data_IF_007031420802
#
_entry.id   IF_007031420802
#
_cell.length_a   1.000
_cell.length_b   1.000
_cell.length_c   1.000
_cell.angle_alpha   90.00
_cell.angle_beta   90.00
_cell.angle_gamma   90.00
#
_symmetry.space_group_name_H-M   'P 1'
#
loop_
_entity.id
_entity.type
_entity.pdbx_description
1 polymer ?
#
# COMPACT_ATOMS: atom_id res chain seq x y z
N UNK A 1 -56.97 -23.58 -4.17
CA UNK A 1 -56.57 -24.17 -2.51
C UNK A 1 -56.05 -22.72 -1.93
N UNK A 2 -56.34 -21.77 -1.38
CA UNK A 2 -55.54 -20.76 -0.39
C UNK A 2 -54.82 -21.12 0.23
N UNK A 3 -53.49 -20.31 0.32
CA UNK A 3 -52.40 -20.32 1.16
C UNK A 3 -51.94 -19.12 1.51
N UNK A 4 -51.91 -18.81 2.67
CA UNK A 4 -52.38 -16.97 3.23
C UNK A 4 -50.30 -16.80 3.52
N UNK A 5 -50.15 -15.35 3.13
CA UNK A 5 -49.02 -14.99 4.06
C UNK A 5 -49.09 -14.47 4.79
N UNK A 6 -48.21 -14.63 5.61
CA UNK A 6 -47.73 -13.91 7.38
C UNK A 6 -47.02 -13.04 7.12
N UNK A 7 -46.65 -11.96 7.20
CA UNK A 7 -46.03 -10.58 7.66
C UNK A 7 -45.58 -10.43 8.94
N UNK A 8 -44.64 -10.54 9.41
CA UNK A 8 -44.00 -10.12 10.38
C UNK A 8 -42.91 -8.72 10.62
N UNK A 9 -43.40 -8.05 10.88
CA UNK A 9 -43.10 -6.54 11.14
C UNK A 9 -42.28 -6.51 12.27
N UNK A 10 -41.04 -6.28 12.52
CA UNK A 10 -40.15 -6.20 13.71
C UNK A 10 -39.45 -4.42 13.86
N UNK A 11 -40.54 -4.00 14.29
CA UNK A 11 -39.84 -2.44 14.79
C UNK A 11 -38.59 -2.64 15.41
N UNK A 12 -37.47 -2.36 15.06
CA UNK A 12 -36.39 -1.95 16.27
C UNK A 12 -36.51 -0.72 17.08
N UNK A 13 -36.67 -0.43 18.28
CA UNK A 13 -36.43 1.18 19.20
C UNK A 13 -35.18 1.01 19.44
N UNK A 14 -34.81 2.24 18.59
CA UNK A 14 -33.57 2.67 18.56
C UNK A 14 -33.39 3.92 19.88
N UNK A 15 -32.82 3.27 21.23
CA UNK A 15 -32.59 4.05 22.30
C UNK A 15 -31.18 4.60 22.25
N UNK A 16 -31.34 6.19 22.46
CA UNK A 16 -30.12 7.21 22.60
C UNK A 16 -30.09 7.72 23.96
N UNK A 17 -28.77 6.76 24.09
CA UNK A 17 -28.08 7.04 25.50
C UNK A 17 -26.69 8.12 25.04
N UNK A 18 -27.20 9.02 26.23
CA UNK A 18 -26.48 10.80 26.17
C UNK A 18 -25.36 10.64 27.30
N UNK A 19 -24.24 10.45 26.80
CA UNK A 19 -22.89 10.28 27.02
C UNK A 19 -22.52 12.25 27.48
N UNK A 20 -22.54 12.17 28.98
CA UNK A 20 -21.91 13.60 29.04
C UNK A 20 -20.49 14.02 28.85
N UNK A 21 -20.24 15.28 28.82
CA UNK A 21 -18.44 15.92 28.42
C UNK A 21 -18.38 16.36 29.57
N UNK A 22 -17.42 15.88 30.09
CA UNK A 22 -16.46 16.61 31.13
C UNK A 22 -15.15 17.50 30.64
N UNK A 23 -15.05 18.76 30.95
CA UNK A 23 -14.20 19.18 30.48
C UNK A 23 -13.22 19.73 31.23
N UNK A 24 -11.86 19.00 31.77
CA UNK A 24 -11.24 19.03 32.77
C UNK A 24 -10.06 20.21 32.38
N UNK A 25 -10.09 21.68 33.08
CA UNK A 25 -9.33 22.36 32.07
C UNK A 25 -7.91 22.46 33.39
N UNK A 26 -7.17 22.19 32.93
CA UNK A 26 -5.33 21.87 34.18
C UNK A 26 -4.80 23.41 33.50
N UNK A 27 -4.66 24.27 34.60
CA UNK A 27 -3.85 25.37 34.07
C UNK A 27 -2.39 25.44 34.90
N UNK A 28 -1.66 25.39 33.63
CA UNK A 28 -0.63 25.48 34.09
C UNK A 28 0.28 26.75 34.50
N UNK A 29 0.67 27.19 35.70
CA UNK A 29 1.68 28.26 36.26
C UNK A 29 2.93 28.28 35.73
N UNK A 30 2.87 29.50 34.97
CA UNK A 30 4.35 30.02 34.81
C UNK A 30 4.85 31.02 36.15
N UNK A 31 6.02 30.33 36.83
CA UNK A 31 6.60 31.01 37.49
C UNK A 31 8.16 31.97 36.71
N UNK A 32 7.88 33.14 36.84
CA UNK A 32 8.74 33.85 36.24
C UNK A 32 9.72 34.34 37.24
N UNK A 33 10.95 33.85 36.73
CA UNK A 33 11.85 34.79 37.62
C UNK A 33 12.81 35.80 36.84
N UNK A 34 12.89 36.63 37.14
CA UNK A 34 13.48 38.05 36.01
C UNK A 34 15.12 37.92 37.39
N UNK A 35 15.62 38.59 36.68
CA UNK A 35 16.97 39.06 37.34
C UNK A 35 17.88 39.28 36.24
N UNK A 36 18.44 40.39 36.17
CA UNK A 36 19.39 41.30 35.35
C UNK A 36 21.14 40.84 35.99
N UNK A 37 21.97 41.40 34.57
CA UNK A 37 23.01 41.98 34.42
C UNK A 37 24.56 41.23 34.03
N UNK A 38 25.28 40.60 33.05
CA UNK A 38 25.98 41.69 32.89
C UNK A 38 26.90 40.94 32.16
N UNK A 39 27.61 41.45 30.86
CA UNK A 39 29.04 41.72 30.13
C UNK A 39 29.41 40.38 29.53
N UNK A 40 29.59 40.02 28.18
CA UNK A 40 30.44 40.15 26.88
C UNK A 40 31.78 39.20 27.42
N UNK A 41 31.92 38.19 26.07
CA UNK A 41 32.56 37.42 25.81
C UNK A 41 32.85 36.10 24.80
N UNK A 42 33.67 36.40 24.04
CA UNK A 42 33.53 35.40 22.89
C UNK A 42 33.60 33.93 23.25
N UNK A 43 33.04 33.14 22.71
CA UNK A 43 33.49 31.72 23.01
C UNK A 43 32.95 31.18 21.86
N UNK A 44 34.55 30.50 21.07
CA UNK A 44 34.70 29.34 20.41
C UNK A 44 33.64 28.23 20.11
N UNK A 45 33.75 28.19 19.02
CA UNK A 45 32.79 26.82 18.19
C UNK A 45 33.68 25.56 18.56
N UNK A 46 33.33 24.80 19.18
CA UNK A 46 33.97 23.77 19.63
C UNK A 46 32.80 22.51 18.59
N UNK A 47 34.11 22.09 17.11
CA UNK A 47 33.81 21.03 16.76
C UNK A 47 33.45 19.82 17.48
N UNK A 48 32.77 19.08 17.14
CA UNK A 48 32.61 17.75 17.73
C UNK A 48 32.81 16.87 16.73
N UNK A 49 34.23 16.75 16.95
CA UNK A 49 34.60 15.42 15.45
C UNK A 49 34.45 14.01 16.26
N UNK A 50 33.66 13.64 15.35
CA UNK A 50 32.97 12.25 15.72
C UNK A 50 34.47 11.11 15.38
N UNK A 51 34.80 10.64 16.13
CA UNK A 51 35.74 9.72 15.97
C UNK A 51 35.18 8.40 15.78
N UNK A 52 35.45 7.34 14.49
CA UNK A 52 34.83 6.43 14.07
C UNK A 52 36.01 5.59 15.15
N UNK A 53 35.56 4.59 15.87
CA UNK A 53 35.82 3.50 16.86
C UNK A 53 35.96 2.34 16.04
N UNK A 54 37.08 1.51 15.43
CA UNK A 54 37.10 0.74 15.10
C UNK A 54 36.79 -0.95 16.20
N UNK A 55 35.80 -0.99 15.98
CA UNK A 55 35.28 -2.07 17.21
C UNK A 55 36.39 -3.27 17.71
N UNK A 56 36.28 -3.53 18.71
CA UNK A 56 36.94 -5.00 19.14
C UNK A 56 35.77 -5.45 19.62
N UNK A 57 36.01 -6.95 18.95
CA UNK A 57 34.69 -7.75 19.27
C UNK A 57 35.34 -8.48 20.70
N UNK A 58 34.48 -8.15 21.73
CA UNK A 58 34.29 -8.86 22.99
C UNK A 58 32.93 -8.67 23.17
N UNK A 59 32.06 -10.25 23.46
CA UNK A 59 30.87 -10.37 24.15
C UNK A 59 31.08 -9.51 25.14
N UNK A 60 30.11 -8.52 25.61
CA UNK A 60 30.17 -7.66 26.98
C UNK A 60 28.27 -8.29 27.33
N UNK A 61 28.12 -9.22 28.06
CA UNK A 61 26.94 -9.97 28.26
C UNK A 61 26.32 -8.21 28.81
N UNK A 62 25.14 -8.01 28.09
CA UNK A 62 24.48 -6.55 28.60
C UNK A 62 24.17 -5.32 27.54
N UNK A 63 24.85 -5.69 26.95
CA UNK A 63 25.01 -3.96 25.67
C UNK A 63 24.11 -4.67 24.97
N UNK A 64 22.89 -3.46 24.80
CA UNK A 64 21.65 -3.81 23.27
C UNK A 64 23.14 -3.39 21.99
N UNK A 65 22.53 -4.12 20.56
CA UNK A 65 23.14 -3.73 19.33
C UNK A 65 22.11 -3.23 18.83
N UNK A 66 22.54 -1.91 18.33
CA UNK A 66 21.49 -1.35 17.38
C UNK A 66 22.29 -1.49 15.87
N UNK A 67 21.22 -1.64 14.78
CA UNK A 67 21.44 -1.48 13.39
C UNK A 67 20.63 -0.25 12.86
N UNK A 68 20.94 0.60 11.96
CA UNK A 68 20.29 1.48 10.92
C UNK A 68 20.11 0.55 9.70
N UNK A 69 18.63 0.46 9.58
CA UNK A 69 18.23 -0.19 7.98
C UNK A 69 17.87 0.93 6.75
N UNK A 70 17.31 1.80 6.84
CA UNK A 70 17.05 2.47 6.25
C UNK A 70 16.53 2.22 4.95
N UNK A 71 15.55 0.85 4.89
CA UNK A 71 15.56 0.06 3.64
C UNK A 71 13.82 0.33 3.40
N UNK A 72 13.48 0.86 2.21
CA UNK A 72 12.00 0.68 1.73
C UNK A 72 11.69 0.10 0.75
N UNK A 73 10.39 -0.79 1.12
CA UNK A 73 9.60 -1.58 0.37
C UNK A 73 8.22 -0.95 -0.07
N UNK A 74 7.14 -1.22 -0.90
CA UNK A 74 5.97 -0.97 -1.51
C UNK A 74 4.88 -2.09 -1.28
N UNK A 75 4.33 -1.88 -0.48
CA UNK A 75 3.03 -2.89 -0.25
C UNK A 75 1.70 -2.42 -0.09
N UNK A 76 0.59 -2.58 -0.87
CA UNK A 76 -0.52 -2.34 -1.21
C UNK A 76 -0.84 -0.93 -0.44
N UNK A 77 -0.08 0.23 -1.17
CA UNK A 77 -0.45 1.29 -1.10
C UNK A 77 0.60 2.58 -0.03
N UNK A 78 0.98 1.33 0.93
CA UNK A 78 2.61 1.87 1.75
C UNK A 78 3.70 1.98 1.39
N UNK A 79 4.36 3.10 0.70
CA UNK A 79 5.56 2.80 1.23
C UNK A 79 6.48 2.21 2.84
N UNK A 80 6.99 1.37 2.55
CA UNK A 80 7.41 0.78 4.46
C UNK A 80 8.27 1.16 4.41
N UNK A 81 9.17 1.84 5.62
CA UNK A 81 10.78 2.16 5.53
C UNK A 81 10.90 0.84 6.84
N UNK A 82 11.76 0.64 7.06
CA UNK A 82 12.49 -0.46 8.19
C UNK A 82 13.77 0.51 8.53
N UNK A 83 13.44 1.02 9.62
CA UNK A 83 14.25 2.64 10.06
C UNK A 83 15.32 1.88 10.38
N UNK A 84 15.19 0.79 11.95
CA UNK A 84 16.40 0.03 12.41
C UNK A 84 15.97 -0.98 13.24
N UNK A 85 16.81 -1.48 13.46
CA UNK A 85 16.52 -2.98 14.68
C UNK A 85 17.43 -3.05 15.46
N UNK A 86 17.59 -3.45 16.91
CA UNK A 86 17.78 -3.39 18.17
C UNK A 86 17.59 -4.75 18.78
N UNK A 87 18.83 -5.35 19.20
CA UNK A 87 19.25 -6.58 19.41
C UNK A 87 18.87 -6.20 21.33
N UNK A 88 18.33 -6.65 22.39
CA UNK A 88 18.74 -6.48 23.96
C UNK A 88 18.56 -8.09 23.87
N UNK A 89 20.09 -7.89 24.71
CA UNK A 89 20.04 -9.32 24.97
C UNK A 89 19.05 -9.42 26.28
N UNK A 90 18.98 -10.61 27.25
CA UNK A 90 18.41 -10.58 28.29
C UNK A 90 19.11 -11.40 29.46
N UNK A 91 19.10 -11.81 30.71
CA UNK A 91 19.67 -12.56 31.55
C UNK A 91 19.84 -13.70 31.57
N UNK A 92 19.31 -14.70 30.67
CA UNK A 92 19.10 -16.04 30.35
C UNK A 92 19.56 -16.55 29.33
N UNK A 93 20.28 -15.20 28.61
CA UNK A 93 21.37 -16.05 27.21
C UNK A 93 20.18 -15.91 26.36
N UNK A 94 19.43 -15.18 26.49
CA UNK A 94 18.17 -14.99 24.84
C UNK A 94 18.70 -13.60 24.49
N UNK A 95 17.49 -13.29 23.99
CA UNK A 95 17.15 -11.92 23.45
C UNK A 95 15.90 -11.62 22.85
N UNK A 96 15.65 -9.70 23.11
CA UNK A 96 14.87 -9.51 22.42
C UNK A 96 14.83 -8.25 21.34
N UNK A 97 14.44 -8.94 19.95
CA UNK A 97 14.36 -7.79 18.72
C UNK A 97 13.42 -7.11 18.90
N UNK A 98 13.89 -5.67 18.39
CA UNK A 98 12.64 -4.60 18.20
C UNK A 98 12.82 -3.76 16.74
N UNK A 99 12.01 -3.58 15.94
CA UNK A 99 12.64 -3.26 14.66
C UNK A 99 11.11 -2.27 15.10
N UNK A 100 11.89 -0.89 14.50
CA UNK A 100 11.26 0.21 14.50
C UNK A 100 10.85 0.71 13.00
N UNK A 101 9.78 0.70 12.58
CA UNK A 101 9.46 0.90 11.04
C UNK A 101 8.22 2.05 10.70
N UNK A 102 8.87 2.70 10.10
CA UNK A 102 8.07 4.04 9.50
C UNK A 102 6.91 3.39 8.23
N UNK A 103 5.44 3.78 8.44
CA UNK A 103 4.49 3.56 7.31
C UNK A 103 3.89 4.92 6.52
N UNK A 104 4.28 5.09 5.09
CA UNK A 104 4.06 6.37 4.80
C UNK A 104 3.01 5.77 3.67
N UNK A 105 1.52 6.07 3.60
CA UNK A 105 0.38 6.12 2.54
C UNK A 105 0.58 6.92 1.91
N UNK A 106 0.63 6.12 0.92
CA UNK A 106 0.96 7.10 -0.52
C UNK A 106 -1.03 6.94 -1.19
N UNK A 107 -1.86 6.49 -0.59
CA UNK A 107 -3.48 6.68 -1.02
C UNK A 107 -3.77 8.10 -0.70
N UNK A 108 -5.00 8.46 -0.79
CA UNK A 108 -5.85 9.36 -0.64
C UNK A 108 -6.34 9.42 0.53
N UNK A 109 -6.96 7.85 1.11
CA UNK A 109 -7.57 7.43 1.97
C UNK A 109 -7.11 6.81 3.35
N UNK A 110 -7.62 7.28 4.65
CA UNK A 110 -6.82 6.69 5.68
C UNK A 110 -7.02 5.38 5.66
N UNK A 111 -5.84 4.40 5.91
CA UNK A 111 -5.36 2.93 5.51
C UNK A 111 -4.69 2.32 6.81
N UNK A 112 -5.40 1.20 7.18
CA UNK A 112 -4.54 0.53 7.95
C UNK A 112 -3.55 -0.77 7.35
N UNK A 113 -2.85 -0.89 7.79
CA UNK A 113 -1.92 -2.32 7.73
C UNK A 113 -2.39 -3.52 8.00
N UNK A 114 -2.01 -3.87 6.60
CA UNK A 114 -2.68 -5.49 6.27
C UNK A 114 -1.93 -6.13 7.40
N UNK A 115 -2.96 -7.12 8.28
CA UNK A 115 -2.39 -8.20 9.07
C UNK A 115 -2.08 -9.15 8.37
N UNK A 116 -1.63 -9.02 7.07
CA UNK A 116 -0.86 -10.58 5.91
C UNK A 116 0.65 -10.66 6.44
N UNK A 117 1.20 -10.27 7.63
CA UNK A 117 2.65 -9.58 8.06
C UNK A 117 3.39 -10.49 8.83
N UNK A 118 4.66 -10.93 8.78
CA UNK A 118 5.64 -11.71 9.19
C UNK A 118 7.08 -11.31 9.30
N UNK A 119 7.48 -11.69 10.28
CA UNK A 119 8.85 -11.96 10.63
C UNK A 119 9.59 -13.37 9.75
N UNK A 120 10.66 -13.76 9.00
CA UNK A 120 11.36 -14.40 8.57
C UNK A 120 12.85 -14.43 9.89
N UNK A 121 12.94 -15.59 10.02
CA UNK A 121 14.17 -16.23 10.96
C UNK A 121 14.88 -17.26 10.59
N UNK A 122 16.11 -16.96 9.69
CA UNK A 122 16.57 -18.35 8.99
C UNK A 122 15.77 -18.88 8.02
N UNK A 123 15.08 -18.38 7.33
CA UNK A 123 14.07 -18.75 6.47
C UNK A 123 12.69 -19.39 6.76
N UNK A 124 12.66 -19.41 8.17
CA UNK A 124 11.39 -20.00 8.83
C UNK A 124 10.29 -18.83 9.30
N UNK A 125 9.45 -19.05 9.31
CA UNK A 125 8.19 -18.23 9.84
C UNK A 125 8.39 -18.00 11.64
N UNK A 126 8.78 -17.01 12.06
CA UNK A 126 8.78 -16.57 13.33
C UNK A 126 7.34 -16.16 13.55
N UNK A 127 6.64 -17.09 14.58
CA UNK A 127 5.33 -17.58 15.17
C UNK A 127 4.81 -16.65 16.51
N UNK A 128 6.28 -16.04 17.00
CA UNK A 128 6.51 -15.18 18.25
C UNK A 128 6.50 -13.78 17.94
N UNK A 129 6.73 -13.37 16.21
CA UNK A 129 6.79 -12.19 16.29
C UNK A 129 5.14 -11.41 16.58
N UNK A 130 5.35 -10.15 16.97
CA UNK A 130 4.57 -9.01 17.07
C UNK A 130 4.40 -7.86 16.49
N UNK A 131 3.34 -7.55 15.73
CA UNK A 131 3.36 -6.59 14.62
C UNK A 131 2.12 -4.79 15.02
N UNK A 132 3.06 -3.70 15.38
CA UNK A 132 1.89 -2.95 15.11
C UNK A 132 1.42 -2.57 14.11
N UNK A 133 -0.24 -2.51 13.89
CA UNK A 133 -1.21 -2.15 12.50
C UNK A 133 -1.55 -0.89 12.47
N UNK A 134 -0.76 0.49 12.74
CA UNK A 134 -1.13 1.77 12.70
C UNK A 134 -2.41 2.10 11.82
N UNK A 135 -3.63 2.72 11.72
CA UNK A 135 -4.22 3.35 10.96
C UNK A 135 -3.30 4.50 10.19
N UNK A 136 -3.34 4.72 9.14
CA UNK A 136 -2.01 5.89 8.49
C UNK A 136 -3.31 6.64 7.66
N UNK A 137 -3.11 8.01 8.30
CA UNK A 137 -4.10 9.31 7.65
C UNK A 137 -3.72 8.72 5.59
N UNK A 138 -4.46 9.45 5.05
CA UNK A 138 -4.28 9.58 3.50
C UNK A 138 -3.34 10.70 3.16
N UNK A 139 -2.44 9.79 2.79
CA UNK A 139 -0.67 11.22 2.18
C UNK A 139 0.04 10.52 3.52
N UNK A 140 -0.46 10.63 4.21
CA UNK A 140 0.23 10.70 5.79
C UNK A 140 1.53 9.75 5.97
N UNK A 141 2.01 9.96 7.70
CA UNK A 141 2.68 9.25 7.90
C UNK A 141 2.36 8.15 9.44
N UNK A 142 2.92 7.07 9.89
CA UNK A 142 2.85 6.61 11.33
C UNK A 142 3.99 6.01 11.37
N UNK A 143 4.37 5.63 12.54
CA UNK A 143 5.48 4.71 13.31
C UNK A 143 4.60 3.68 13.77
N UNK A 144 5.78 2.53 13.50
CA UNK A 144 5.00 0.91 14.28
C UNK A 144 6.54 0.74 14.71
N UNK A 145 6.32 -0.79 15.47
CA UNK A 145 6.89 -1.85 15.90
C UNK A 145 6.76 -3.04 15.42
N UNK A 146 7.89 -4.16 15.20
CA UNK A 146 7.63 -5.24 15.13
C UNK A 146 8.76 -5.73 16.16
N UNK A 147 8.10 -6.86 16.81
CA UNK A 147 8.72 -7.10 18.24
C UNK A 147 8.84 -9.01 18.15
N UNK A 148 10.36 -9.39 18.38
CA UNK A 148 10.03 -10.74 18.59
C UNK A 148 11.10 -11.39 19.16
N UNK A 149 11.52 -12.77 19.85
CA UNK A 149 12.53 -12.91 20.97
C UNK A 149 13.46 -14.24 20.78
N UNK A 150 14.46 -14.66 20.77
CA UNK A 150 15.28 -15.32 20.47
C UNK A 150 15.86 -16.36 22.27
N UNK A 151 15.45 -17.71 22.05
CA UNK A 151 16.15 -17.88 23.45
C UNK A 151 17.31 -18.35 23.33
N UNK A 152 18.36 -18.25 22.46
CA UNK A 152 19.67 -18.22 22.79
C UNK A 152 20.05 -17.15 21.89
N UNK A 153 21.04 -16.32 22.19
CA UNK A 153 21.56 -14.98 21.43
C UNK A 153 22.91 -15.77 21.44
N UNK A 154 23.75 -16.01 19.83
CA UNK A 154 25.19 -16.29 20.12
C UNK A 154 25.83 -14.97 19.91
N UNK A 155 25.49 -14.31 18.49
CA UNK A 155 25.78 -12.86 17.78
C UNK A 155 24.58 -12.03 17.25
N UNK A 156 24.43 -11.19 17.83
CA UNK A 156 23.53 -10.13 17.73
C UNK A 156 23.70 -10.19 15.95
N UNK A 157 24.50 -9.58 15.61
CA UNK A 157 24.52 -8.84 14.30
C UNK A 157 24.53 -10.07 13.06
N UNK A 158 24.97 -11.22 13.60
CA UNK A 158 24.33 -12.41 12.98
C UNK A 158 22.93 -12.76 12.64
N UNK A 159 22.42 -12.42 14.08
CA UNK A 159 21.13 -12.46 14.36
C UNK A 159 20.47 -11.59 13.19
N UNK A 160 20.68 -10.44 13.04
CA UNK A 160 19.48 -9.69 12.18
C UNK A 160 20.18 -9.89 10.76
N UNK A 161 21.37 -10.52 10.46
CA UNK A 161 21.67 -10.38 8.63
C UNK A 161 20.88 -11.93 8.73
N UNK A 162 20.11 -12.45 9.73
CA UNK A 162 19.31 -13.91 9.06
C UNK A 162 17.38 -13.28 9.40
N UNK A 163 16.85 -11.95 9.67
CA UNK A 163 15.76 -11.20 9.74
C UNK A 163 15.61 -10.89 8.74
N UNK A 164 14.13 -11.14 8.00
CA UNK A 164 13.53 -9.99 7.37
C UNK A 164 12.41 -9.83 7.65
N UNK A 165 11.89 -8.61 7.47
CA UNK A 165 9.88 -8.40 7.42
C UNK A 165 9.36 -8.68 6.35
N UNK A 166 8.46 -9.04 6.53
CA UNK A 166 7.31 -9.75 4.93
C UNK A 166 6.47 -9.23 5.41
N UNK A 167 5.38 -8.47 4.31
CA UNK A 167 4.28 -8.47 4.10
C UNK A 167 3.46 -9.28 2.44
N UNK A 168 2.77 -10.03 2.87
CA UNK A 168 1.62 -10.66 2.24
C UNK A 168 1.96 -11.92 2.32
N UNK A 169 0.99 -12.93 1.96
CA UNK A 169 1.52 -14.58 2.46
C UNK A 169 2.43 -14.70 1.24
N UNK A 170 2.30 -16.12 1.01
CA UNK A 170 3.27 -17.06 0.39
C UNK A 170 2.57 -16.83 -0.86
N UNK A 171 1.09 -17.06 -1.14
CA UNK A 171 0.74 -17.63 -2.11
C UNK A 171 0.22 -16.35 -2.76
N UNK A 172 0.29 -14.92 -2.16
CA UNK A 172 0.36 -14.35 -2.77
C UNK A 172 1.50 -12.95 -3.38
N UNK A 173 1.25 -11.60 -3.97
CA UNK A 173 2.43 -10.78 -3.77
C UNK A 173 3.18 -10.51 -2.58
N UNK A 174 4.48 -10.32 -2.25
CA UNK A 174 5.28 -10.13 -1.04
C UNK A 174 5.92 -9.19 -1.11
N UNK A 175 6.50 -8.12 -0.02
CA UNK A 175 7.71 -7.10 0.17
C UNK A 175 8.40 -7.44 0.80
N UNK A 176 9.55 -8.11 0.55
CA UNK A 176 10.21 -8.62 1.71
C UNK A 176 11.66 -8.01 2.11
N UNK A 177 11.85 -7.13 3.34
CA UNK A 177 12.66 -6.42 3.68
C UNK A 177 13.88 -6.40 4.78
N UNK A 178 14.95 -7.38 4.18
CA UNK A 178 15.93 -8.12 4.72
C UNK A 178 16.69 -7.22 5.75
N UNK A 179 17.01 -7.16 7.30
CA UNK A 179 17.87 -6.43 7.93
C UNK A 179 19.08 -6.42 7.42
N UNK A 180 20.01 -7.67 6.70
CA UNK A 180 21.29 -7.91 6.32
C UNK A 180 21.24 -6.73 5.86
N UNK A 181 22.36 -5.52 5.87
CA UNK A 181 22.91 -4.58 5.35
C UNK A 181 23.22 -4.55 3.62
N UNK A 182 23.44 -5.88 3.46
CA UNK A 182 23.85 -5.91 1.83
C UNK A 182 22.61 -6.56 0.88
N UNK A 183 21.64 -7.12 1.61
CA UNK A 183 20.50 -7.80 0.93
C UNK A 183 19.92 -6.23 0.42
N UNK A 184 19.17 -7.11 -1.11
CA UNK A 184 18.43 -5.74 -1.23
C UNK A 184 16.90 -6.19 -0.96
N UNK A 185 16.06 -4.99 -0.94
CA UNK A 185 14.57 -5.50 -1.09
C UNK A 185 14.01 -6.00 -1.86
N UNK A 186 13.26 -7.30 -1.71
CA UNK A 186 12.83 -8.29 -2.92
C UNK A 186 10.84 -7.50 -2.89
N UNK A 187 10.52 -7.65 -3.91
CA UNK A 187 9.30 -6.58 -4.47
C UNK A 187 8.88 -5.60 -5.28
N UNK A 188 7.81 -5.35 -5.62
CA UNK A 188 7.58 -4.51 -6.57
C UNK A 188 6.91 -3.46 -6.65
N UNK A 189 7.40 -2.15 -6.81
CA UNK A 189 6.68 -0.67 -6.90
C UNK A 189 5.67 -0.38 -7.93
N UNK A 190 4.33 0.24 -7.63
CA UNK A 190 3.63 0.53 -8.51
C UNK A 190 4.30 1.30 -9.99
N UNK A 191 4.20 1.51 -10.89
CA UNK A 191 4.72 1.91 -12.21
C UNK A 191 3.48 2.93 -12.51
N UNK A 192 3.74 4.27 -12.77
CA UNK A 192 2.45 5.23 -13.58
C UNK A 192 3.39 5.10 -15.15
N UNK A 193 2.11 4.66 -15.57
CA UNK A 193 1.85 4.58 -17.52
C UNK A 193 1.54 5.83 -18.05
N UNK A 194 2.11 5.84 -19.15
CA UNK A 194 2.00 7.23 -19.77
C UNK A 194 1.56 6.56 -20.99
N UNK A 195 0.10 6.20 -20.92
CA UNK A 195 -0.97 5.37 -21.84
C UNK A 195 -1.89 6.35 -22.07
N UNK A 196 -1.96 6.76 -23.45
CA UNK A 196 -2.95 8.04 -23.67
C UNK A 196 -3.32 7.66 -25.06
N UNK A 197 -4.94 7.55 -25.21
CA UNK A 197 -5.77 7.22 -26.69
C UNK A 197 -6.59 7.63 -26.49
N UNK A 198 -7.63 6.78 -27.88
CA UNK A 198 -9.67 6.76 -27.66
C UNK A 198 -9.74 5.76 -28.67
N UNK A 199 -10.24 5.10 -28.20
CA UNK A 199 -11.27 4.13 -28.45
C UNK A 199 -12.86 4.79 -28.89
N UNK A 200 -13.11 4.45 -30.01
CA UNK A 200 -14.58 5.22 -31.03
C UNK A 200 -15.12 3.79 -31.29
N UNK A 201 -16.21 3.78 -31.03
CA UNK A 201 -17.76 2.90 -30.99
C UNK A 201 -18.84 3.16 -31.20
N UNK A 202 -19.26 3.22 -31.92
CA UNK A 202 -20.38 4.47 -32.79
C UNK A 202 -21.05 5.54 -31.93
N UNK A 203 -21.93 5.69 -30.79
CA UNK A 203 -21.98 7.34 -30.71
C UNK A 203 -21.07 7.54 -29.04
N UNK A 204 -19.79 6.50 -28.86
CA UNK A 204 -18.98 6.36 -27.38
C UNK A 204 -17.59 6.88 -27.61
N UNK A 205 -16.91 7.88 -26.70
CA UNK A 205 -15.76 8.00 -27.06
C UNK A 205 -15.43 7.44 -25.63
N UNK A 206 -14.55 6.29 -25.70
CA UNK A 206 -13.23 5.97 -24.63
C UNK A 206 -11.84 6.77 -24.62
N UNK A 207 -11.79 7.55 -24.21
CA UNK A 207 -10.81 8.45 -23.81
C UNK A 207 -9.75 7.80 -22.80
N UNK A 208 -8.49 6.61 -23.17
CA UNK A 208 -7.69 6.31 -22.02
C UNK A 208 -6.67 7.60 -21.49
N UNK A 209 -6.38 7.91 -20.67
CA UNK A 209 -6.09 9.55 -20.04
C UNK A 209 -4.31 9.20 -19.36
N UNK A 210 -4.49 7.55 -19.27
CA UNK A 210 -3.12 7.59 -18.37
C UNK A 210 -3.42 5.97 -17.74
N UNK A 211 -2.62 5.44 -16.52
CA UNK A 211 -2.48 4.52 -15.83
C UNK A 211 -1.42 4.32 -14.78
N UNK A 212 -1.66 3.25 -14.08
CA UNK A 212 -0.71 2.37 -13.28
C UNK A 212 -0.75 1.44 -14.02
N UNK A 213 0.32 0.26 -13.29
CA UNK A 213 0.46 -1.16 -13.28
C UNK A 213 1.28 -1.16 -11.95
N UNK A 214 0.61 -1.92 -11.24
CA UNK A 214 0.77 -2.49 -9.24
C UNK A 214 0.77 -3.94 -9.33
N UNK A 215 1.56 -4.05 -8.34
CA UNK A 215 1.28 -5.48 -7.95
C UNK A 215 -0.06 -5.99 -7.66
N UNK A 216 -0.46 -7.18 -8.03
CA UNK A 216 -1.83 -7.71 -7.38
C UNK A 216 -1.67 -7.86 -5.90
N UNK A 217 -2.31 -7.47 -5.18
CA UNK A 217 -2.36 -8.23 -3.71
C UNK A 217 -3.94 -8.95 -3.16
N UNK A 218 -4.51 -9.15 -4.81
CA UNK A 218 -5.94 -10.16 -4.38
C UNK A 218 -5.09 -11.35 -3.97
N UNK A 219 -5.87 -12.48 -3.14
CA UNK A 219 -5.37 -13.37 -2.43
C UNK A 219 -5.14 -14.37 -4.32
N UNK A 220 -4.23 -15.62 -3.70
CA UNK A 220 -3.64 -16.33 -4.78
C UNK A 220 -3.31 -15.74 -5.86
N UNK A 221 -2.98 -14.10 -6.17
CA UNK A 221 -2.36 -14.03 -7.50
C UNK A 221 -1.09 -13.44 -7.36
N UNK A 222 -0.15 -13.93 -6.64
CA UNK A 222 1.02 -14.43 -6.89
C UNK A 222 1.63 -14.13 -7.98
N UNK A 223 3.09 -13.58 -8.47
CA UNK A 223 3.07 -13.13 -9.90
C UNK A 223 2.26 -12.44 -10.69
N UNK A 224 1.29 -12.01 -10.60
CA UNK A 224 0.18 -11.27 -11.29
C UNK A 224 0.02 -9.67 -10.37
N UNK A 225 -0.07 -8.86 -11.89
CA UNK A 225 -0.06 -7.28 -12.07
C UNK A 225 -1.42 -7.15 -11.94
N UNK A 226 -1.85 -5.52 -11.51
CA UNK A 226 -2.79 -4.75 -12.01
C UNK A 226 -2.59 -3.92 -12.78
N UNK A 227 -3.09 -4.18 -13.99
CA UNK A 227 -2.42 -2.86 -15.31
C UNK A 227 -3.87 -2.22 -15.07
N UNK A 228 -4.01 -1.01 -14.83
CA UNK A 228 -5.36 0.13 -14.24
C UNK A 228 -5.53 1.09 -15.37
N UNK A 229 -6.42 1.47 -16.13
CA UNK A 229 -6.29 2.15 -17.00
C UNK A 229 -7.14 3.34 -16.68
N UNK A 230 -6.91 4.67 -16.19
CA UNK A 230 -8.17 5.82 -16.78
C UNK A 230 -8.51 6.30 -17.31
N UNK A 231 -10.03 6.31 -17.40
CA UNK A 231 -10.88 6.38 -18.46
C UNK A 231 -11.32 7.61 -18.62
N UNK A 232 -12.09 8.58 -19.36
CA UNK A 232 -12.88 9.64 -19.68
C UNK A 232 -14.06 8.94 -20.51
N UNK A 233 -14.94 9.30 -20.19
CA UNK A 233 -15.90 8.51 -21.38
C UNK A 233 -16.97 9.86 -21.98
N UNK A 234 -16.88 9.76 -23.40
CA UNK A 234 -17.80 10.59 -24.55
C UNK A 234 -19.06 10.22 -24.96
N UNK A 235 -20.07 10.90 -24.80
CA UNK A 235 -21.03 10.28 -25.96
C UNK A 235 -21.32 11.44 -26.95
N UNK A 236 -21.47 10.77 -27.69
CA UNK A 236 -21.98 11.59 -29.34
C UNK A 236 -23.70 12.10 -29.14
N UNK A 237 -24.00 12.72 -30.06
CA UNK A 237 -25.25 13.62 -30.42
C UNK A 237 -26.38 12.40 -30.69
N UNK A 238 -25.87 11.18 -31.32
CA UNK A 238 -26.99 10.39 -31.20
C UNK A 238 -27.55 9.54 -30.52
N UNK A 239 -27.02 9.63 -29.30
CA UNK A 239 -27.76 8.46 -28.14
C UNK A 239 -28.98 8.82 -27.82
N UNK A 240 -29.69 8.00 -27.74
CA UNK A 240 -30.91 7.82 -27.00
C UNK A 240 -31.53 8.69 -26.09
N UNK A 241 -32.53 8.93 -25.73
CA UNK A 241 -33.39 9.35 -24.62
C UNK A 241 -33.06 8.65 -23.21
N UNK A 242 -33.07 7.24 -23.69
CA UNK A 242 -32.99 6.22 -22.19
C UNK A 242 -31.36 5.78 -22.06
N UNK A 243 -30.10 6.80 -22.75
CA UNK A 243 -28.47 6.50 -22.66
C UNK A 243 -28.54 5.30 -22.77
N UNK A 244 -26.87 5.04 -22.65
CA UNK A 244 -26.41 4.17 -23.38
C UNK A 244 -25.72 3.88 -22.26
N UNK A 245 -25.77 2.53 -21.71
CA UNK A 245 -24.55 2.09 -20.52
C UNK A 245 -23.53 1.47 -21.23
N UNK A 246 -22.03 1.96 -20.33
CA UNK A 246 -21.06 1.76 -20.67
C UNK A 246 -20.48 0.55 -19.02
N UNK A 247 -20.36 -0.43 -19.45
CA UNK A 247 -19.88 -1.46 -18.20
C UNK A 247 -18.24 -1.88 -18.37
N UNK A 248 -17.18 -2.18 -17.25
CA UNK A 248 -16.27 -2.77 -17.22
C UNK A 248 -15.90 -3.68 -18.11
N UNK A 249 -17.14 -4.84 -18.59
CA UNK A 249 -17.27 -6.10 -19.73
C UNK A 249 -17.16 -6.05 -20.93
N UNK A 250 -17.33 -4.81 -20.81
CA UNK A 250 -16.87 -4.48 -22.85
C UNK A 250 -15.66 -4.27 -22.62
N UNK A 251 -14.62 -4.48 -22.15
CA UNK A 251 -13.52 -3.95 -22.01
C UNK A 251 -12.35 -5.46 -22.17
N UNK A 252 -11.22 -5.36 -22.91
CA UNK A 252 -10.05 -6.71 -22.81
C UNK A 252 -8.75 -5.96 -23.26
N UNK A 253 -8.11 -7.06 -22.68
CA UNK A 253 -6.74 -6.41 -22.94
C UNK A 253 -5.87 -7.51 -23.70
N UNK A 254 -5.29 -7.43 -24.80
CA UNK A 254 -4.41 -8.85 -25.13
C UNK A 254 -2.87 -8.21 -24.87
N UNK A 255 -2.16 -9.49 -23.95
CA UNK A 255 -0.96 -8.87 -23.71
C UNK A 255 0.56 -9.15 -24.95
N UNK A 256 1.10 -9.47 -24.38
CA UNK A 256 2.86 -9.21 -25.48
C UNK A 256 2.78 -10.67 -25.93
N UNK A 257 2.18 -11.70 -24.95
CA UNK A 257 2.85 -13.20 -25.43
C UNK A 257 1.44 -13.59 -26.07
N UNK A 258 0.05 -12.34 -26.14
CA UNK A 258 -0.87 -12.84 -27.16
C UNK A 258 -1.96 -13.43 -26.59
N UNK A 259 -2.13 -13.52 -24.96
CA UNK A 259 -3.17 -13.91 -24.42
C UNK A 259 -4.23 -12.62 -24.43
N UNK A 260 -5.54 -12.58 -24.20
CA UNK A 260 -6.34 -12.08 -24.73
C UNK A 260 -7.44 -12.10 -22.95
N UNK A 261 -7.04 -10.77 -22.63
CA UNK A 261 -7.49 -11.53 -20.79
C UNK A 261 -9.21 -9.62 -21.05
N UNK A 262 -10.07 -9.94 -19.94
CA UNK A 262 -11.22 -9.38 -19.39
C UNK A 262 -11.44 -8.33 -18.71
N UNK A 263 -11.32 -7.30 -18.68
CA UNK A 263 -11.23 -6.52 -17.58
C UNK A 263 -11.94 -7.49 -16.30
N UNK A 264 -11.51 -6.70 -15.04
CA UNK A 264 -11.80 -7.47 -13.82
C UNK A 264 -12.97 -6.07 -13.20
N UNK A 265 -13.74 -7.22 -12.45
CA UNK A 265 -14.44 -6.15 -11.82
C UNK A 265 -14.26 -5.09 -10.79
N UNK A 266 -12.55 -5.22 -10.21
CA UNK A 266 -12.00 -4.20 -9.52
C UNK A 266 -11.97 -2.71 -10.11
N UNK A 267 -11.65 -3.21 -11.60
CA UNK A 267 -11.74 -1.76 -12.16
C UNK A 267 -13.94 -1.45 -12.14
N UNK A 268 -14.64 -0.46 -11.46
CA UNK A 268 -16.16 -0.90 -11.28
C UNK A 268 -16.83 0.00 -12.23
N UNK A 269 -16.19 0.13 -13.46
CA UNK A 269 -17.06 1.23 -14.64
C UNK A 269 -18.36 0.32 -14.78
N UNK A 270 -19.47 1.55 -14.12
CA UNK A 270 -20.93 0.90 -14.65
C UNK A 270 -21.48 2.28 -14.67
N UNK A 271 -21.53 2.90 -16.10
CA UNK A 271 -22.02 4.48 -16.30
C UNK A 271 -23.10 4.31 -17.28
N UNK A 272 -23.77 5.23 -16.97
CA UNK A 272 -24.98 5.62 -17.81
C UNK A 272 -25.05 6.89 -18.52
N UNK A 273 -24.66 6.68 -20.24
CA UNK A 273 -24.01 7.85 -21.03
C UNK A 273 -25.12 8.61 -21.13
N UNK A 274 -25.21 9.97 -21.39
CA UNK A 274 -26.24 10.57 -22.29
C UNK A 274 -25.71 11.18 -23.32
N UNK A 275 -26.88 12.27 -24.34
CA UNK A 275 -26.57 12.61 -25.26
C UNK A 275 -25.50 13.82 -25.12
N UNK A 276 -24.54 14.37 -25.24
CA UNK A 276 -23.38 15.17 -25.62
C UNK A 276 -22.92 14.89 -24.04
N UNK A 277 -22.83 14.19 -23.29
CA UNK A 277 -22.30 14.32 -22.10
C UNK A 277 -21.01 13.42 -22.24
N UNK A 278 -20.42 14.28 -21.18
CA UNK A 278 -19.08 13.96 -20.56
C UNK A 278 -18.67 13.44 -19.55
N UNK A 279 -18.62 12.16 -19.32
CA UNK A 279 -17.99 11.53 -17.63
C UNK A 279 -16.52 11.30 -17.47
N UNK A 280 -15.64 12.32 -16.63
CA UNK A 280 -14.76 12.22 -16.24
C UNK A 280 -14.49 12.58 -14.63
N UNK A 281 -15.01 11.00 -14.34
CA UNK A 281 -14.59 10.50 -12.82
C UNK A 281 -13.27 9.91 -12.78
N UNK A 282 -12.77 10.53 -11.54
CA UNK A 282 -11.28 10.03 -11.12
C UNK A 282 -11.61 8.37 -10.18
N UNK A 283 -12.80 8.18 -10.45
CA UNK A 283 -12.74 6.24 -10.12
C UNK A 283 -12.98 5.74 -11.46
N UNK A 284 -13.06 6.28 -12.32
CA UNK A 284 -13.53 5.44 -13.76
C UNK A 284 -12.13 5.22 -13.82
N UNK A 285 -11.46 3.83 -14.05
CA UNK A 285 -10.30 3.11 -14.74
C UNK A 285 -10.96 1.50 -14.90
N UNK A 286 -10.27 0.95 -15.90
CA UNK A 286 -10.11 -0.38 -16.14
C UNK A 286 -8.91 -1.30 -15.66
N UNK A 287 -9.15 -2.20 -15.19
CA UNK A 287 -8.46 -3.15 -14.34
C UNK A 287 -8.16 -4.66 -15.16
N UNK A 288 -7.19 -4.91 -15.72
CA UNK A 288 -6.70 -6.20 -16.21
C UNK A 288 -5.65 -6.57 -15.40
N UNK A 289 -5.76 -7.94 -14.58
CA UNK A 289 -4.80 -8.18 -14.28
C UNK A 289 -4.04 -9.48 -15.05
N UNK A 290 -2.76 -9.12 -15.12
CA UNK A 290 -2.10 -9.14 -15.98
C UNK A 290 -0.48 -10.31 -15.41
N UNK A 291 -0.02 -11.13 -16.39
CA UNK A 291 1.52 -11.77 -16.08
C UNK A 291 2.37 -10.82 -15.28
N UNK A 292 3.21 -11.29 -14.46
CA UNK A 292 4.60 -10.61 -14.11
C UNK A 292 5.55 -11.74 -14.75
N UNK A 293 6.88 -11.09 -15.29
CA UNK A 293 6.90 -9.58 -15.54
C UNK A 293 5.95 -8.66 -16.98
N UNK A 294 4.84 -7.80 -16.43
CA UNK A 294 4.60 -6.53 -17.54
C UNK A 294 4.64 -5.85 -18.49
N UNK A 295 6.01 -6.66 -18.93
CA UNK A 295 6.48 -5.62 -20.06
C UNK A 295 6.50 -6.00 -21.66
N UNK A 296 6.25 -5.02 -22.56
CA UNK A 296 6.05 -5.39 -24.44
C UNK A 296 4.81 -4.37 -24.59
N UNK A 297 4.30 -4.50 -26.09
CA UNK A 297 3.11 -4.05 -25.94
C UNK A 297 1.94 -4.82 -26.08
N UNK A 298 0.84 -3.73 -25.22
CA UNK A 298 -0.58 -4.23 -25.01
C UNK A 298 -1.57 -3.54 -25.99
N UNK A 299 -2.55 -4.41 -26.17
CA UNK A 299 -4.04 -3.76 -27.49
C UNK A 299 -5.00 -3.62 -26.18
N UNK A 300 -5.67 -2.58 -26.27
CA UNK A 300 -6.76 -2.61 -25.28
C UNK A 300 -8.15 -2.29 -26.30
N UNK A 301 -8.92 -3.09 -26.32
CA UNK A 301 -10.32 -3.32 -26.78
C UNK A 301 -11.21 -2.98 -26.09
N UNK A 302 -12.68 -2.05 -26.73
CA UNK A 302 -13.67 -1.38 -26.37
C UNK A 302 -14.91 -2.29 -27.35
N UNK A 303 -15.99 -3.26 -26.64
CA UNK A 303 -16.81 -3.74 -27.32
C UNK A 303 -17.27 -3.82 -26.99
N UNK A 304 -18.33 -2.56 -26.85
CA UNK A 304 -19.96 -2.38 -26.22
C UNK A 304 -21.03 -3.68 -27.24
N UNK A 305 -20.66 -3.93 -27.87
CA UNK A 305 -21.43 -4.64 -29.03
C UNK A 305 -21.19 -6.38 -29.27
N UNK A 306 -20.72 -6.79 -28.48
CA UNK A 306 -20.25 -8.23 -28.01
C UNK A 306 -19.49 -8.71 -29.25
N UNK A 307 -19.35 -8.54 -30.41
CA UNK A 307 -18.75 -8.99 -31.42
C UNK A 307 -19.87 -8.69 -32.84
N UNK A 308 -20.89 -7.85 -32.70
CA UNK A 308 -21.69 -7.50 -33.64
C UNK A 308 -20.55 -5.59 -34.03
N UNK A 309 -19.87 -5.96 -34.97
CA UNK A 309 -18.97 -5.33 -35.76
C UNK A 309 -18.03 -4.81 -35.81
N UNK A 310 -17.43 -3.88 -35.64
CA UNK A 310 -15.85 -3.74 -35.56
C UNK A 310 -15.13 -3.17 -34.36
N UNK A 311 -14.78 -4.01 -33.41
CA UNK A 311 -14.37 -3.40 -31.82
C UNK A 311 -13.13 -2.16 -32.07
N UNK A 312 -12.91 -0.95 -31.47
CA UNK A 312 -11.82 0.31 -31.55
C UNK A 312 -10.72 -0.90 -30.88
N UNK A 313 -9.55 -1.00 -31.08
CA UNK A 313 -8.19 -1.09 -30.67
C UNK A 313 -7.45 0.19 -30.34
N UNK A 314 -6.41 0.58 -28.79
CA UNK A 314 -5.63 1.00 -28.55
C UNK A 314 -4.07 0.06 -28.52
N UNK A 315 -3.28 0.36 -28.84
CA UNK A 315 -2.01 -0.46 -28.24
C UNK A 315 -1.10 0.87 -27.49
N UNK A 316 -0.71 0.27 -26.34
CA UNK A 316 0.89 1.19 -25.61
C UNK A 316 1.79 0.12 -25.23
N UNK A 317 3.08 0.74 -24.61
CA UNK A 317 3.61 -0.48 -24.55
C UNK A 317 4.75 -0.04 -23.14
N UNK A 318 4.90 -1.22 -22.36
CA UNK A 318 5.44 -0.92 -21.10
C UNK A 318 6.52 -1.61 -20.78
N UNK A 319 7.59 -0.93 -20.57
CA UNK A 319 8.94 -0.49 -20.41
C UNK A 319 9.87 -1.37 -19.53
#
# INVERSE_FOLDING_TARGET
>A
MRSTIFAADRRRKITTIGAAVLIGSSALLMTACNDKDTKSGPTTTASAQSTVGQGQSGAKNGQSTVRNIGKTGWYEGFDITVDKATVVPDEFGGAKVLIDITYKNTTPDNKTISNNTYLQVDKEVDGGASFDSPTVPGKGSATGKVTTSVKTLHDAEHLLDTIAVIYGQASDNQTKIPLKASAQVEGVAPKTLNASGKLVQDQTTIEITGGTLAPSYTKDERDKMDLSLRIKIIGGPGISAGGLNVFYDYFTVKTPDGQTIPADIRGPINELLNTNETIDNAKNYIVFVVPSPATGTYVVTYDAQKGEGSAPNFSFTIS
#
